data_IF_178981089905
#
_entry.id   IF_178981089905
#
_cell.length_a   1.000
_cell.length_b   1.000
_cell.length_c   1.000
_cell.angle_alpha   90.00
_cell.angle_beta   90.00
_cell.angle_gamma   90.00
#
_symmetry.space_group_name_H-M   'P 1'
#
loop_
_entity.id
_entity.type
_entity.pdbx_description
1 polymer ?
#
# COMPACT_ATOMS: atom_id res chain seq x y z
N UNK A 1 -16.98 -9.69 -0.38
CA UNK A 1 -18.47 -8.87 -0.12
C UNK A 1 -18.33 -7.21 -0.46
N UNK A 2 -17.36 -6.97 -1.93
CA UNK A 2 -17.52 -5.36 -2.30
C UNK A 2 -17.46 -6.20 -3.77
N UNK A 3 -16.08 -6.89 -4.20
CA UNK A 3 -15.64 -7.96 -4.74
C UNK A 3 -16.54 -8.49 -5.58
N UNK A 4 -17.37 -9.50 -5.28
CA UNK A 4 -18.82 -10.59 -4.71
C UNK A 4 -20.01 -9.68 -5.20
N UNK A 5 -19.68 -8.52 -5.03
CA UNK A 5 -20.85 -7.45 -5.48
C UNK A 5 -21.03 -7.12 -6.62
N UNK A 6 -19.67 -7.38 -7.63
CA UNK A 6 -19.62 -7.11 -9.25
C UNK A 6 -19.26 -5.69 -9.47
N UNK A 7 -18.43 -4.71 -7.91
CA UNK A 7 -18.09 -3.43 -8.28
C UNK A 7 -16.46 -4.22 -8.04
N UNK A 8 -16.15 -2.81 -9.18
CA UNK A 8 -14.31 -2.43 -9.48
C UNK A 8 -13.82 -1.89 -7.80
N UNK A 9 -13.37 -2.54 -6.53
CA UNK A 9 -12.71 -2.23 -5.45
C UNK A 9 -11.39 -1.53 -6.16
N UNK A 10 -11.45 -0.11 -5.99
CA UNK A 10 -9.66 0.10 -5.34
C UNK A 10 -9.28 0.57 -4.16
N UNK A 11 -7.93 -0.11 -3.75
CA UNK A 11 -7.53 -0.18 -2.61
C UNK A 11 -6.01 0.31 -2.53
N UNK A 12 -5.49 1.43 -1.95
CA UNK A 12 -4.07 1.95 -1.96
C UNK A 12 -3.00 1.71 -0.48
N UNK A 13 -3.47 0.82 -0.18
CA UNK A 13 -2.87 0.73 1.25
C UNK A 13 -1.15 0.25 0.68
N UNK A 14 0.12 0.25 1.73
CA UNK A 14 1.44 0.37 1.34
C UNK A 14 1.16 -0.80 1.36
N UNK A 15 0.96 -1.59 1.87
CA UNK A 15 1.29 -3.57 1.70
C UNK A 15 2.99 -3.86 1.71
N UNK A 16 3.57 -3.33 2.29
CA UNK A 16 5.32 -4.03 2.22
C UNK A 16 5.50 -5.06 2.12
N UNK A 17 4.92 -6.05 2.54
CA UNK A 17 5.16 -7.84 2.31
C UNK A 17 4.13 -8.13 1.59
N UNK A 18 5.27 -8.93 0.85
CA UNK A 18 4.78 -10.04 -0.18
C UNK A 18 3.65 -11.08 0.12
N UNK A 19 4.21 -11.47 1.36
CA UNK A 19 3.37 -12.81 1.71
C UNK A 19 1.82 -12.01 2.38
N UNK A 20 1.37 -10.86 2.58
CA UNK A 20 0.07 -10.24 2.66
C UNK A 20 -0.64 -10.26 1.19
N UNK A 21 -0.15 -9.48 0.25
CA UNK A 21 -0.55 -9.45 -1.19
C UNK A 21 -0.99 -10.49 -2.12
N UNK A 22 0.11 -11.50 -1.41
CA UNK A 22 0.21 -13.21 -1.86
C UNK A 22 -1.33 -13.87 -1.25
N UNK A 23 -1.53 -13.76 0.34
CA UNK A 23 -2.59 -13.99 0.73
C UNK A 23 -4.46 -13.36 0.11
N UNK A 24 -3.56 -12.57 -0.01
CA UNK A 24 -4.95 -11.57 -0.55
C UNK A 24 -5.39 -11.75 -2.14
N UNK A 25 -4.35 -12.24 -2.88
CA UNK A 25 -4.24 -12.54 -4.18
C UNK A 25 -4.70 -13.92 -3.89
N UNK A 26 -4.38 -15.13 -3.43
CA UNK A 26 -5.18 -16.38 -3.25
C UNK A 26 -6.75 -16.55 -2.58
N UNK A 27 -6.83 -15.60 -1.99
CA UNK A 27 -8.45 -15.41 -1.72
C UNK A 27 -9.59 -14.80 -3.02
N UNK A 28 -9.04 -14.72 -3.99
CA UNK A 28 -9.81 -14.24 -5.20
C UNK A 28 -9.74 -15.27 -6.22
N UNK A 29 -10.74 -15.23 -7.49
CA UNK A 29 -10.80 -15.63 -8.02
C UNK A 29 -9.89 -15.33 -9.19
N UNK A 30 -9.34 -16.39 -10.24
CA UNK A 30 -8.25 -15.96 -11.34
C UNK A 30 -9.14 -15.08 -12.08
N UNK A 31 -8.25 -13.61 -12.30
CA UNK A 31 -8.35 -12.45 -12.75
C UNK A 31 -9.38 -11.46 -12.40
N UNK A 32 -9.23 -11.76 -10.92
CA UNK A 32 -10.29 -10.31 -9.69
C UNK A 32 -9.62 -10.10 -9.36
N UNK A 33 -7.82 -10.05 -9.35
CA UNK A 33 -7.09 -9.72 -8.46
C UNK A 33 -6.13 -8.48 -9.26
N UNK A 34 -6.21 -7.22 -9.39
CA UNK A 34 -4.92 -7.02 -10.62
C UNK A 34 -3.62 -6.49 -9.24
N UNK A 35 -2.44 -6.48 -9.34
CA UNK A 35 -1.55 -5.74 -7.97
C UNK A 35 -1.14 -4.09 -9.40
N UNK A 36 -0.84 -3.06 -8.91
CA UNK A 36 -0.23 -2.12 -9.20
C UNK A 36 0.73 -1.97 -8.80
N UNK A 37 2.11 -1.71 -8.80
CA UNK A 37 3.31 -1.40 -8.00
C UNK A 37 3.52 0.54 -8.33
N UNK A 38 3.57 0.69 -7.41
CA UNK A 38 3.07 2.58 -7.39
C UNK A 38 4.79 2.60 -7.36
N UNK A 39 6.20 2.53 -8.28
CA UNK A 39 7.16 2.34 -8.37
C UNK A 39 7.66 3.90 -8.13
N UNK A 40 7.69 4.77 -6.94
CA UNK A 40 8.20 6.08 -7.02
C UNK A 40 9.34 5.58 -5.94
N UNK A 41 10.69 6.77 -6.45
CA UNK A 41 11.75 6.77 -5.62
C UNK A 41 11.68 7.38 -4.16
N UNK A 42 12.16 6.71 -2.83
CA UNK A 42 11.73 7.10 -1.44
C UNK A 42 12.32 8.95 -1.40
N UNK A 43 12.86 9.62 -1.93
CA UNK A 43 13.36 10.51 -1.66
C UNK A 43 12.58 11.55 -2.49
N UNK A 44 11.76 11.16 -3.46
CA UNK A 44 10.65 11.82 -4.00
C UNK A 44 9.50 11.74 -2.62
N UNK A 45 8.97 10.36 -2.13
CA UNK A 45 8.03 10.46 -2.07
C UNK A 45 8.29 11.42 0.37
N UNK A 46 9.61 11.62 0.18
CA UNK A 46 9.78 11.96 1.59
C UNK A 46 10.00 13.38 1.08
N UNK A 47 10.21 13.98 -0.27
CA UNK A 47 10.29 15.81 -0.38
C UNK A 47 9.19 15.97 -0.37
N UNK A 48 7.75 14.69 -1.06
CA UNK A 48 6.23 15.63 -1.07
C UNK A 48 5.39 15.86 0.59
N UNK A 49 5.88 14.68 1.23
CA UNK A 49 5.09 14.41 2.52
C UNK A 49 4.28 14.95 2.82
N UNK A 50 2.97 14.93 1.98
CA UNK A 50 1.65 15.99 2.30
C UNK A 50 1.07 15.74 3.30
N UNK A 51 1.59 14.47 4.43
CA UNK A 51 0.90 14.69 6.12
C UNK A 51 1.85 14.82 6.95
N UNK A 52 3.01 14.99 6.38
CA UNK A 52 3.80 15.56 7.24
C UNK A 52 4.34 14.11 8.42
N UNK A 53 3.92 12.99 7.55
CA UNK A 53 4.44 11.92 8.70
C UNK A 53 5.92 11.10 8.21
N UNK A 54 6.83 11.28 6.90
CA UNK A 54 7.90 11.16 7.48
C UNK A 54 9.15 12.31 8.15
N UNK A 55 8.60 13.50 8.29
CA UNK A 55 9.18 14.74 8.73
C UNK A 55 9.09 14.26 10.26
N UNK A 56 7.94 12.99 10.95
CA UNK A 56 7.73 12.84 12.06
C UNK A 56 8.39 10.92 12.70
N UNK A 57 8.40 10.65 11.04
CA UNK A 57 9.67 9.29 11.47
C UNK A 57 10.65 9.83 11.63
N UNK A 58 11.30 10.59 10.73
CA UNK A 58 12.50 11.23 10.84
C UNK A 58 12.93 11.81 12.59
N UNK A 59 12.30 12.04 13.14
CA UNK A 59 11.92 12.72 14.26
C UNK A 59 11.97 11.74 15.44
N UNK A 60 11.68 10.41 14.99
CA UNK A 60 10.77 9.45 15.81
C UNK A 60 9.92 9.08 17.03
N UNK A 61 9.19 10.56 16.63
CA UNK A 61 7.66 10.58 17.34
C UNK A 61 7.06 9.15 16.37
N UNK A 62 7.49 8.92 15.15
CA UNK A 62 6.03 7.66 14.77
C UNK A 62 7.47 6.69 14.70
N UNK A 63 7.09 5.27 15.13
CA UNK A 63 8.26 4.07 14.93
C UNK A 63 7.71 3.07 14.56
N UNK A 64 8.28 2.18 13.97
CA UNK A 64 8.31 1.34 12.75
C UNK A 64 7.53 1.92 11.09
N UNK A 65 7.65 3.23 11.00
CA UNK A 65 7.20 4.05 9.60
C UNK A 65 7.95 2.82 8.75
N UNK A 66 7.08 2.95 7.63
CA UNK A 66 7.40 2.24 6.38
C UNK A 66 8.01 3.12 5.27
N UNK A 67 9.32 2.82 5.34
CA UNK A 67 10.46 3.51 4.62
C UNK A 67 11.95 4.24 5.09
#
# INVERSE_FOLDING_TARGET
>A
LMADAGVICITAFISPYRADRDTIRGLLKPGEFVEVFVNAPIEVCEKRDPKGLYAKARTNEIKDFTG
#
